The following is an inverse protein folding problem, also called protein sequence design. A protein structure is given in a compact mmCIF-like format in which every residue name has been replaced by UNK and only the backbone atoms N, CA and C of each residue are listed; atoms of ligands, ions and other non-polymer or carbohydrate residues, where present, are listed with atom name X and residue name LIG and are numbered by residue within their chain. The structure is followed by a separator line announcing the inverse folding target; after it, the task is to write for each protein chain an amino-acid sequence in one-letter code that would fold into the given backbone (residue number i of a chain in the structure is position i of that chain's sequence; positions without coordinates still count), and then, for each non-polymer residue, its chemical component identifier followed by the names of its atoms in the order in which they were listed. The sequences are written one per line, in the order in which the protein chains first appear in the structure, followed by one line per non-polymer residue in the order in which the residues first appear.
data_IF_183283459982
#
_entry.id   IF_183283459982
#
_cell.length_a   1.000
_cell.length_b   1.000
_cell.length_c   1.000
_cell.angle_alpha   90.00
_cell.angle_beta   90.00
_cell.angle_gamma   90.00
#
_symmetry.space_group_name_H-M   'P 1'
#
loop_
_entity.id
_entity.type
_entity.pdbx_description
1 polymer ?
#
# COMPACT_ATOMS: atom_id res chain seq x y z
N UNK A 1 -12.92 68.93 60.87
CA UNK A 1 -13.50 68.33 60.31
C UNK A 1 -13.15 68.46 58.64
N UNK A 2 -12.31 67.49 58.19
CA UNK A 2 -12.16 67.85 56.63
C UNK A 2 -12.78 66.26 55.90
N UNK A 3 -13.46 67.09 55.22
CA UNK A 3 -14.57 66.32 53.86
C UNK A 3 -13.41 65.67 53.13
N UNK A 4 -13.18 64.16 52.63
CA UNK A 4 -12.39 63.74 51.49
C UNK A 4 -14.05 63.13 50.55
N UNK A 5 -13.86 63.98 49.44
CA UNK A 5 -14.76 63.53 48.25
C UNK A 5 -13.98 62.48 47.53
N UNK A 6 -14.66 61.22 47.46
CA UNK A 6 -13.50 60.44 46.58
C UNK A 6 -14.67 60.96 45.20
N UNK A 7 -13.92 60.79 44.32
CA UNK A 7 -14.37 60.91 42.53
C UNK A 7 -14.10 59.44 42.35
N UNK A 8 -15.22 58.75 42.03
CA UNK A 8 -14.92 57.20 41.29
C UNK A 8 -14.89 57.98 39.55
N UNK A 9 -13.78 57.40 39.03
CA UNK A 9 -13.55 58.02 37.59
C UNK A 9 -13.97 56.68 36.99
N UNK A 10 -15.32 55.82 36.23
CA UNK A 10 -15.85 55.11 35.62
C UNK A 10 -14.95 54.91 34.12
N UNK A 11 -13.84 53.76 34.23
CA UNK A 11 -13.36 53.47 32.93
C UNK A 11 -14.52 52.71 32.23
N UNK A 12 -15.15 53.22 31.26
CA UNK A 12 -15.79 52.32 29.94
C UNK A 12 -14.71 51.83 29.25
N UNK A 13 -14.33 50.50 29.35
CA UNK A 13 -13.65 49.58 28.73
C UNK A 13 -14.81 49.11 27.18
N UNK A 14 -14.65 50.06 26.25
CA UNK A 14 -15.06 49.98 24.82
C UNK A 14 -14.37 48.62 23.87
N UNK A 15 -14.48 47.50 24.47
CA UNK A 15 -13.67 46.11 23.72
C UNK A 15 -14.01 46.40 22.52
N UNK A 16 -13.17 47.25 21.61
CA UNK A 16 -13.25 46.63 20.45
C UNK A 16 -13.47 45.06 19.94
N UNK A 17 -14.32 44.24 20.03
CA UNK A 17 -14.18 42.68 19.37
C UNK A 17 -13.88 42.65 17.92
N UNK A 18 -12.26 42.46 17.68
CA UNK A 18 -11.73 42.45 16.35
C UNK A 18 -12.49 40.92 16.15
N UNK A 19 -13.73 41.34 15.43
CA UNK A 19 -14.50 39.62 14.62
C UNK A 19 -12.92 39.06 13.44
N UNK A 20 -12.00 38.18 14.27
CA UNK A 20 -11.09 37.71 13.66
C UNK A 20 -11.76 36.69 13.16
N UNK A 21 -12.18 36.86 11.67
CA UNK A 21 -12.72 36.18 10.77
C UNK A 21 -11.82 34.84 10.30
N UNK A 22 -12.10 33.42 10.58
CA UNK A 22 -11.49 32.75 10.17
C UNK A 22 -10.88 32.64 8.68
N UNK A 23 -9.76 32.52 8.50
CA UNK A 23 -9.69 32.27 6.73
C UNK A 23 -10.01 30.92 6.55
N UNK A 24 -10.02 30.94 4.88
CA UNK A 24 -10.60 29.51 4.39
C UNK A 24 -9.69 28.78 4.34
N UNK A 25 -9.35 27.51 5.06
CA UNK A 25 -8.35 26.50 5.17
C UNK A 25 -8.19 25.37 4.67
N UNK A 26 -7.51 24.78 3.99
CA UNK A 26 -7.29 24.04 3.19
C UNK A 26 -6.74 22.78 3.79
N UNK A 27 -6.64 21.47 3.90
CA UNK A 27 -5.65 20.73 4.43
C UNK A 27 -4.52 20.10 3.09
N UNK A 28 -3.30 19.97 3.84
CA UNK A 28 -2.21 20.51 2.52
C UNK A 28 -2.31 18.94 1.22
N UNK A 29 -3.17 18.41 1.31
CA UNK A 29 -3.37 17.61 0.29
C UNK A 29 -4.23 17.99 -0.72
N UNK A 30 -4.89 19.15 -0.38
CA UNK A 30 -5.24 19.87 -1.57
C UNK A 30 -4.14 21.48 -1.64
N UNK A 31 -3.37 20.80 -2.39
CA UNK A 31 -2.23 22.45 -2.70
C UNK A 31 -2.07 22.50 -3.81
N UNK A 32 -1.41 23.23 -4.57
CA UNK A 32 -0.53 23.61 -6.34
C UNK A 32 -0.11 22.14 -6.90
N UNK A 33 -0.23 22.00 -7.88
CA UNK A 33 0.49 21.02 -8.05
C UNK A 33 -0.42 19.15 -7.84
N UNK A 34 -1.34 19.28 -7.35
CA UNK A 34 -2.15 18.09 -7.06
C UNK A 34 -3.23 17.03 -8.38
N UNK A 35 -3.07 16.41 -7.72
CA UNK A 35 -3.99 15.17 -8.56
C UNK A 35 -5.12 14.29 -8.23
N UNK A 36 -6.14 15.34 -8.94
CA UNK A 36 -7.64 14.68 -8.47
C UNK A 36 -8.18 13.53 -9.08
N UNK A 37 -8.74 12.52 -8.69
CA UNK A 37 -9.13 11.21 -9.25
C UNK A 37 -9.96 11.63 -10.66
N UNK A 38 -10.16 11.06 -11.95
CA UNK A 38 -11.02 11.41 -13.02
C UNK A 38 -12.00 10.95 -13.19
N UNK A 39 -12.68 11.15 -13.86
CA UNK A 39 -14.17 10.34 -14.10
C UNK A 39 -15.12 10.21 -12.25
N UNK A 40 -15.00 10.90 -11.59
CA UNK A 40 -15.52 10.76 -10.76
C UNK A 40 -16.35 11.98 -9.70
N UNK A 41 -16.53 11.79 -8.47
CA UNK A 41 -17.00 12.91 -7.10
C UNK A 41 -15.93 12.91 -6.74
N UNK A 42 -15.36 13.43 -6.70
CA UNK A 42 -14.13 13.59 -5.43
C UNK A 42 -15.00 14.54 -4.12
N UNK A 43 -14.44 14.46 -2.80
CA UNK A 43 -14.47 15.09 -1.78
C UNK A 43 -13.49 15.90 -1.58
N UNK A 44 -13.91 17.25 -1.46
CA UNK A 44 -12.93 18.59 -1.28
C UNK A 44 -13.36 18.85 0.29
N UNK A 45 -12.10 19.33 0.98
CA UNK A 45 -13.01 19.48 2.85
C UNK A 45 -11.96 20.24 3.12
N UNK A 46 -12.27 20.80 4.25
CA UNK A 46 -11.30 21.77 4.98
C UNK A 46 -12.12 22.53 6.30
N UNK A 47 -11.77 23.75 6.15
CA UNK A 47 -12.51 25.16 7.44
C UNK A 47 -12.71 26.51 7.23
N UNK A 48 -13.79 26.47 8.19
CA UNK A 48 -13.96 28.24 7.24
C UNK A 48 -14.56 28.86 8.77
N UNK A 49 -15.36 29.94 8.50
CA UNK A 49 -16.25 30.39 9.38
C UNK A 49 -17.49 30.00 9.25
N UNK A 50 -18.44 29.22 10.90
CA UNK A 50 -19.53 28.66 11.12
C UNK A 50 -20.69 29.22 9.95
N UNK A 51 -21.33 28.68 9.54
CA UNK A 51 -22.38 28.97 8.54
C UNK A 51 -22.41 29.65 7.71
N UNK A 52 -21.01 29.53 6.92
CA UNK A 52 -20.42 30.58 6.10
C UNK A 52 -21.00 29.83 4.39
N UNK A 53 -21.29 30.08 3.61
CA UNK A 53 -21.86 29.52 2.22
C UNK A 53 -20.63 29.33 1.66
N UNK A 54 -20.11 28.60 1.10
CA UNK A 54 -18.67 28.15 0.62
C UNK A 54 -18.71 27.77 -1.27
N UNK A 55 -18.53 28.36 -2.30
CA UNK A 55 -18.69 27.71 -3.78
C UNK A 55 -17.15 27.42 -4.08
N UNK A 56 -16.96 26.44 -4.72
CA UNK A 56 -16.22 25.99 -5.49
C UNK A 56 -16.01 25.87 -7.13
N UNK A 57 -15.60 26.49 -7.36
CA UNK A 57 -15.19 26.45 -8.83
C UNK A 57 -14.15 25.55 -9.40
N UNK A 58 -14.19 24.74 -10.34
CA UNK A 58 -13.48 24.31 -11.34
C UNK A 58 -13.30 24.55 -12.56
N UNK A 59 -12.07 24.98 -12.90
CA UNK A 59 -11.88 24.83 -14.33
C UNK A 59 -12.32 24.26 -15.13
N UNK A 60 -12.12 23.04 -15.06
CA UNK A 60 -12.65 21.75 -16.33
C UNK A 60 -13.55 21.41 -15.64
N UNK A 61 -15.14 22.62 -15.17
CA UNK A 61 -16.45 22.22 -15.54
C UNK A 61 -16.65 23.47 -15.51
N UNK A 62 -16.55 24.72 -15.60
CA UNK A 62 -16.69 26.07 -15.62
C UNK A 62 -18.68 26.77 -15.69
N UNK A 63 -19.16 25.94 -16.18
CA UNK A 63 -20.76 26.28 -16.13
C UNK A 63 -21.30 25.04 -14.22
N UNK A 64 -20.85 25.08 -13.82
CA UNK A 64 -20.96 23.91 -12.52
C UNK A 64 -20.25 24.79 -11.12
N UNK A 65 -21.12 25.54 -10.40
CA UNK A 65 -20.43 25.92 -8.82
C UNK A 65 -21.27 24.76 -8.31
N UNK A 66 -20.04 24.01 -6.87
CA UNK A 66 -20.66 23.41 -5.91
C UNK A 66 -20.54 24.10 -4.80
N UNK A 67 -21.71 23.97 -4.29
CA UNK A 67 -21.93 24.75 -3.18
C UNK A 67 -22.07 24.28 -1.72
N UNK A 68 -21.55 24.47 -0.41
CA UNK A 68 -21.74 23.85 0.61
C UNK A 68 -21.55 24.92 1.59
N UNK A 69 -21.86 24.20 2.66
CA UNK A 69 -22.30 25.46 4.41
C UNK A 69 -20.74 24.83 5.48
N UNK A 70 -20.23 25.79 5.75
CA UNK A 70 -19.47 25.07 6.82
C UNK A 70 -20.42 25.13 8.33
N UNK A 71 -20.12 24.03 8.76
CA UNK A 71 -20.60 23.26 10.31
C UNK A 71 -20.48 24.14 11.67
N UNK A 72 -21.61 24.03 12.06
CA UNK A 72 -21.23 24.81 13.67
C UNK A 72 -19.47 25.00 14.33
N UNK A 73 -18.67 23.44 13.34
CA UNK A 73 -17.85 23.33 14.21
C UNK A 73 -16.23 23.67 13.18
N UNK A 74 -16.83 24.91 12.46
CA UNK A 74 -15.93 25.21 11.53
C UNK A 74 -15.37 24.42 10.28
N UNK A 75 -16.32 23.26 9.99
CA UNK A 75 -15.67 22.22 9.12
C UNK A 75 -16.46 22.20 7.73
N UNK A 76 -15.81 22.19 6.61
CA UNK A 76 -17.23 21.71 5.37
C UNK A 76 -16.40 20.69 4.69
N UNK A 77 -17.41 19.87 3.50
CA UNK A 77 -17.08 19.09 2.62
C UNK A 77 -17.74 19.29 1.74
N UNK A 78 -17.17 19.10 0.51
CA UNK A 78 -18.44 19.22 -0.97
C UNK A 78 -17.79 17.94 -1.64
N UNK A 79 -18.78 17.61 -2.55
CA UNK A 79 -18.35 16.69 -3.77
C UNK A 79 -18.12 17.38 -5.03
N UNK A 80 -17.11 17.43 -5.43
CA UNK A 80 -16.29 17.87 -6.84
C UNK A 80 -16.75 17.11 -8.27
N UNK A 81 -17.34 17.34 -8.73
CA UNK A 81 -17.55 16.43 -10.13
C UNK A 81 -16.28 16.21 -10.76
N UNK A 82 -15.21 15.08 -11.28
CA UNK A 82 -13.92 15.14 -12.28
C UNK A 82 -14.98 14.51 -13.69
N UNK A 83 -13.98 15.02 -14.91
CA UNK A 83 -14.39 14.92 -15.70
C UNK A 83 -13.02 13.72 -16.09
N UNK A 84 -13.13 13.27 -17.23
CA UNK A 84 -11.33 13.06 -18.33
C UNK A 84 -9.92 13.47 -17.62
N UNK A 85 -9.36 12.38 -17.67
CA UNK A 85 -7.85 13.03 -17.34
C UNK A 85 -7.36 14.06 -18.24
N UNK A 86 -6.47 15.37 -17.75
CA UNK A 86 -6.32 16.45 -18.18
C UNK A 86 -6.30 17.03 -17.11
N UNK A 87 -5.50 18.77 -17.74
CA UNK A 87 -4.85 19.61 -17.19
C UNK A 87 -3.35 20.12 -17.79
N UNK A 88 -2.94 21.27 -16.85
CA UNK A 88 -3.47 21.63 -15.47
C UNK A 88 -4.66 22.73 -15.59
N UNK A 89 -5.27 22.54 -14.78
CA UNK A 89 -6.58 22.99 -14.30
C UNK A 89 -6.20 24.36 -12.89
N UNK A 90 -7.19 25.34 -12.49
CA UNK A 90 -7.48 25.74 -11.34
C UNK A 90 -8.97 24.90 -10.28
N UNK A 91 -8.48 25.54 -9.56
CA UNK A 91 -9.53 25.02 -8.34
C UNK A 91 -9.73 25.82 -7.58
N UNK A 92 -10.80 27.21 -7.37
CA UNK A 92 -11.02 27.63 -6.46
C UNK A 92 -12.10 27.61 -5.36
N UNK A 93 -11.73 28.05 -4.18
CA UNK A 93 -12.67 27.98 -2.78
C UNK A 93 -12.84 29.38 -2.70
N UNK A 94 -14.25 29.68 -2.57
CA UNK A 94 -14.95 31.33 -2.02
C UNK A 94 -15.63 30.94 -1.51
N UNK A 95 -15.67 32.04 0.11
CA UNK A 95 -16.67 32.09 0.76
C UNK A 95 -16.37 33.62 1.78
N UNK A 96 -17.55 34.67 1.54
CA UNK A 96 -17.56 35.98 1.94
C UNK A 96 -16.47 36.64 1.38
N UNK A 97 -15.58 37.55 1.92
CA UNK A 97 -14.20 37.85 1.60
C UNK A 97 -12.68 37.53 0.99
N UNK A 98 -12.97 35.87 1.08
CA UNK A 98 -11.86 35.22 1.22
C UNK A 98 -11.80 33.65 0.50
N UNK A 99 -10.72 33.91 -0.71
CA UNK A 99 -10.43 32.66 -1.57
C UNK A 99 -9.65 32.23 -1.43
N UNK A 100 -9.01 30.73 -1.77
CA UNK A 100 -8.48 29.85 -2.26
C UNK A 100 -8.25 29.49 -3.32
N UNK A 101 -7.08 29.82 -4.13
CA UNK A 101 -6.95 29.38 -5.25
C UNK A 101 -5.65 28.37 -5.73
N UNK A 102 -6.01 27.58 -6.26
CA UNK A 102 -5.07 26.24 -6.53
C UNK A 102 -4.97 26.04 -7.91
N UNK A 103 -3.79 26.33 -8.09
CA UNK A 103 -3.14 25.97 -9.26
C UNK A 103 -2.61 24.59 -9.33
N UNK A 104 -2.46 24.12 -10.66
CA UNK A 104 -1.47 23.34 -11.33
C UNK A 104 -2.21 22.01 -11.35
N UNK A 105 -3.50 22.17 -10.82
CA UNK A 105 -4.74 20.83 -11.23
C UNK A 105 -4.76 19.42 -11.99
N UNK A 106 -4.29 19.14 -11.94
CA UNK A 106 -4.84 17.59 -12.59
C UNK A 106 -5.43 16.68 -12.40
N UNK A 107 -6.37 16.35 -13.72
CA UNK A 107 -7.17 14.99 -13.41
C UNK A 107 -7.34 13.91 -13.89
N UNK A 108 -6.44 12.89 -13.26
CA UNK A 108 -6.16 11.67 -13.26
C UNK A 108 -5.79 10.42 -12.12
N UNK A 109 -5.64 9.75 -11.94
CA UNK A 109 -5.36 8.49 -11.63
C UNK A 109 -5.20 8.89 -9.80
N UNK A 110 -4.85 8.90 -8.84
CA UNK A 110 -5.02 8.82 -8.10
C UNK A 110 -4.46 7.16 -6.63
N UNK A 111 -3.19 7.32 -6.43
CA UNK A 111 -2.88 6.00 -5.67
C UNK A 111 -2.35 5.81 -4.89
N UNK A 112 -2.90 5.26 -3.11
CA UNK A 112 -1.91 5.22 -2.10
C UNK A 112 -0.91 4.45 -2.23
N UNK A 113 0.42 5.03 -1.67
CA UNK A 113 1.91 3.83 -1.96
C UNK A 113 1.60 3.88 -0.43
N UNK A 114 1.78 2.79 0.70
CA UNK A 114 2.04 2.12 2.19
C UNK A 114 2.74 1.37 2.46
N UNK A 115 3.15 1.11 3.45
CA UNK A 115 4.14 0.03 3.90
C UNK A 115 5.26 0.02 4.46
N UNK A 116 5.92 -0.51 4.95
CA UNK A 116 7.35 -0.55 5.50
C UNK A 116 8.67 -0.14 4.24
N UNK A 117 9.70 -0.44 5.19
CA UNK A 117 10.94 0.28 4.32
C UNK A 117 11.07 -0.68 3.19
N UNK A 118 10.70 -1.65 2.62
CA UNK A 118 10.54 -2.24 0.81
C UNK A 118 9.91 -1.15 0.18
N UNK A 119 8.60 -0.27 0.74
CA UNK A 119 7.90 1.01 0.40
C UNK A 119 8.65 1.72 0.28
N UNK A 120 8.80 2.16 1.63
CA UNK A 120 9.64 3.55 1.34
C UNK A 120 11.09 3.41 0.93
N UNK A 121 11.67 2.85 0.48
CA UNK A 121 12.92 2.54 -0.19
C UNK A 121 13.03 3.35 -1.55
N UNK A 122 13.85 4.44 -1.07
CA UNK A 122 14.44 5.57 -2.55
C UNK A 122 15.58 5.33 -3.06
N UNK A 123 15.87 6.03 -4.12
CA UNK A 123 16.85 5.89 -5.02
C UNK A 123 18.70 6.09 -4.00
N UNK A 124 18.26 6.82 -3.03
CA UNK A 124 18.96 7.22 -2.03
C UNK A 124 19.65 6.31 -1.49
N UNK A 125 18.79 5.31 -1.01
CA UNK A 125 19.17 4.07 -0.22
C UNK A 125 19.52 3.21 -1.07
N UNK A 126 19.61 3.29 -2.29
CA UNK A 126 20.50 2.03 -2.94
C UNK A 126 19.60 1.11 -3.62
N UNK A 127 18.99 1.74 -5.02
CA UNK A 127 18.35 0.64 -5.54
C UNK A 127 19.46 0.19 -7.30
N UNK A 128 19.08 -0.57 -7.61
CA UNK A 128 19.16 -1.17 -9.25
C UNK A 128 19.46 0.10 -10.13
N UNK A 129 20.36 0.33 -10.66
CA UNK A 129 20.77 1.29 -11.89
C UNK A 129 20.68 3.04 -11.26
N UNK A 130 20.43 3.09 -9.72
CA UNK A 130 19.45 4.24 -9.30
C UNK A 130 20.00 5.59 -10.25
N UNK A 131 21.27 5.82 -10.34
CA UNK A 131 22.00 6.95 -11.12
C UNK A 131 21.33 6.99 -12.17
N UNK A 132 21.04 5.92 -12.86
CA UNK A 132 20.88 6.08 -14.26
C UNK A 132 19.01 6.29 -14.07
N UNK A 133 18.38 5.84 -13.58
CA UNK A 133 16.97 5.85 -13.41
C UNK A 133 16.55 7.67 -12.95
N UNK A 134 17.47 7.87 -12.16
CA UNK A 134 17.25 9.21 -11.21
C UNK A 134 17.74 10.11 -12.23
N UNK A 135 18.85 9.83 -13.23
CA UNK A 135 18.97 10.88 -14.58
C UNK A 135 17.56 10.79 -15.56
N UNK A 136 16.67 9.88 -15.29
CA UNK A 136 15.35 9.74 -16.08
C UNK A 136 14.36 10.04 -15.57
N UNK A 137 14.53 10.31 -14.48
CA UNK A 137 13.14 10.36 -13.81
C UNK A 137 12.32 11.72 -13.91
N UNK A 138 12.86 12.34 -15.01
CA UNK A 138 11.71 13.68 -15.10
C UNK A 138 10.10 13.03 -15.75
N UNK A 139 9.31 13.15 -15.44
CA UNK A 139 8.00 12.95 -15.62
C UNK A 139 7.22 13.61 -15.20
N UNK A 140 6.80 15.12 -15.59
CA UNK A 140 5.88 16.05 -15.19
C UNK A 140 4.43 15.38 -15.33
N UNK A 141 4.11 13.82 -15.67
CA UNK A 141 2.57 13.65 -15.33
C UNK A 141 2.57 12.57 -14.40
N UNK A 142 3.56 12.64 -13.66
CA UNK A 142 3.92 11.93 -12.13
C UNK A 142 3.86 12.72 -11.63
N UNK A 143 3.07 13.03 -10.47
CA UNK A 143 3.03 14.09 -8.91
C UNK A 143 3.29 13.15 -8.04
N UNK A 144 4.04 13.65 -6.53
CA UNK A 144 3.98 12.77 -5.51
C UNK A 144 3.76 13.55 -4.77
N UNK A 145 3.02 13.10 -3.87
CA UNK A 145 2.35 13.54 -2.05
C UNK A 145 2.85 12.75 -1.20
N UNK A 146 4.33 13.43 -0.57
CA UNK A 146 5.18 12.35 0.22
C UNK A 146 4.98 12.67 1.43
N UNK A 147 4.26 11.80 2.25
CA UNK A 147 4.15 12.16 3.60
C UNK A 147 5.06 12.29 4.85
N UNK A 148 5.61 13.01 5.44
CA UNK A 148 6.75 12.84 6.79
C UNK A 148 6.34 11.88 7.43
N UNK A 149 7.48 11.33 7.98
CA UNK A 149 7.49 10.36 8.90
C UNK A 149 7.14 10.73 10.12
N UNK A 150 5.79 10.49 10.66
CA UNK A 150 5.40 11.04 12.09
C UNK A 150 3.89 10.73 12.31
N UNK A 151 3.89 10.04 13.85
CA UNK A 151 3.09 9.47 14.48
C UNK A 151 2.09 9.99 15.68
N UNK A 152 0.85 9.78 15.37
CA UNK A 152 0.21 10.39 16.22
C UNK A 152 -0.87 9.31 17.40
N UNK A 153 -1.18 9.81 18.58
CA UNK A 153 -1.72 9.40 19.38
C UNK A 153 -3.48 9.09 18.91
N UNK A 154 -3.41 10.58 18.07
CA UNK A 154 -5.47 10.58 18.02
C UNK A 154 -5.42 10.69 16.23
N UNK A 155 -6.53 10.86 16.13
CA UNK A 155 -6.63 11.27 14.22
C UNK A 155 -6.31 12.71 13.98
N UNK A 156 -4.89 12.89 13.01
CA UNK A 156 -4.83 14.36 12.50
C UNK A 156 -5.72 14.62 11.35
N UNK A 157 -5.64 15.84 11.06
CA UNK A 157 -6.30 16.56 9.75
C UNK A 157 -5.44 16.88 9.15
N UNK A 158 -4.28 16.93 8.91
CA UNK A 158 -3.61 17.32 8.29
C UNK A 158 -2.07 16.79 7.92
N UNK A 159 -1.51 16.47 7.05
CA UNK A 159 -0.01 15.85 7.02
C UNK A 159 1.10 16.95 6.90
N UNK A 160 0.77 18.14 6.37
CA UNK A 160 2.11 19.10 6.34
C UNK A 160 3.27 19.06 5.42
N UNK A 161 2.73 18.65 4.05
CA UNK A 161 3.70 18.29 3.05
C UNK A 161 2.78 18.99 1.66
N UNK A 162 3.46 19.20 0.53
CA UNK A 162 2.65 19.53 -0.40
C UNK A 162 2.96 18.73 -1.60
N UNK A 163 2.41 18.43 -2.67
CA UNK A 163 2.53 17.84 -4.32
C UNK A 163 3.78 18.27 -5.06
N UNK A 164 4.35 17.77 -5.46
CA UNK A 164 5.85 17.66 -5.85
C UNK A 164 5.65 17.03 -7.19
N UNK A 165 6.32 18.02 -8.56
CA UNK A 165 6.87 16.99 -9.75
C UNK A 165 7.18 16.07 -9.54
N UNK A 166 7.31 14.75 -10.48
CA UNK A 166 8.61 14.44 -10.32
C UNK A 166 9.51 14.45 -10.82
N UNK A 167 10.88 15.03 -10.72
CA UNK A 167 11.92 15.24 -11.11
C UNK A 167 12.95 14.23 -10.45
N UNK A 168 14.46 14.45 -11.56
CA UNK A 168 15.17 13.69 -10.95
C UNK A 168 15.89 13.56 -9.01
N UNK A 169 15.36 14.68 -9.09
CA UNK A 169 15.57 15.70 -7.45
C UNK A 169 14.53 14.80 -6.11
N UNK A 170 13.11 14.67 -7.16
CA UNK A 170 12.01 14.12 -6.19
C UNK A 170 12.07 12.67 -6.00
N UNK A 171 12.52 12.40 -7.27
CA UNK A 171 12.95 10.51 -7.49
C UNK A 171 13.63 10.31 -6.34
N UNK A 172 14.68 10.70 -6.38
CA UNK A 172 16.08 10.31 -5.35
C UNK A 172 15.22 10.16 -4.05
N UNK A 173 14.49 10.57 -3.23
CA UNK A 173 14.23 11.20 -2.55
C UNK A 173 13.29 10.22 -1.97
N UNK A 174 11.63 9.89 -3.35
CA UNK A 174 11.14 9.16 -2.82
C UNK A 174 10.93 8.04 -3.19
N UNK A 175 9.96 6.92 -2.60
CA UNK A 175 9.81 5.98 -2.71
C UNK A 175 9.67 5.14 -4.39
N UNK A 176 10.88 4.43 -4.53
CA UNK A 176 11.11 4.07 -6.20
C UNK A 176 10.21 3.37 -6.52
N UNK A 177 9.44 2.64 -5.85
CA UNK A 177 8.48 1.39 -5.92
C UNK A 177 7.34 2.03 -6.13
N UNK A 178 6.85 3.21 -5.80
CA UNK A 178 5.53 3.91 -6.27
C UNK A 178 6.03 4.53 -7.56
N UNK A 179 7.23 5.34 -7.52
CA UNK A 179 7.67 6.01 -8.68
C UNK A 179 7.20 5.14 -10.20
N UNK A 180 8.12 3.96 -10.50
CA UNK A 180 8.20 3.02 -11.41
C UNK A 180 6.87 2.28 -11.26
N UNK A 181 5.69 2.53 -10.61
CA UNK A 181 4.51 2.12 -10.35
C UNK A 181 3.63 3.33 -11.47
N UNK A 182 4.03 4.47 -10.87
CA UNK A 182 3.22 5.72 -11.49
C UNK A 182 3.44 5.83 -12.80
N UNK A 183 5.18 5.41 -13.26
CA UNK A 183 5.68 6.11 -14.52
C UNK A 183 5.39 5.43 -15.17
N UNK A 184 5.02 4.14 -15.28
CA UNK A 184 4.25 2.56 -15.66
C UNK A 184 2.90 3.08 -16.45
N UNK A 185 2.23 3.47 -15.24
CA UNK A 185 0.44 3.34 -15.38
C UNK A 185 0.25 4.85 -16.34
N UNK A 186 1.46 6.04 -16.20
CA UNK A 186 1.80 7.25 -16.92
C UNK A 186 1.71 6.82 -18.46
N UNK A 187 2.62 6.06 -18.78
CA UNK A 187 2.82 5.58 -19.89
C UNK A 187 2.11 4.94 -21.26
N UNK A 188 1.42 3.94 -19.95
CA UNK A 188 0.03 3.45 -20.76
C UNK A 188 -1.18 3.99 -20.88
N UNK A 189 -1.54 4.39 -19.85
CA UNK A 189 -3.13 5.15 -19.74
C UNK A 189 -3.02 6.21 -20.21
N UNK A 190 -1.75 7.14 -20.84
CA UNK A 190 -1.54 8.02 -21.26
C UNK A 190 -2.42 9.50 -20.67
N UNK A 191 -2.83 9.26 -19.19
CA UNK A 191 -3.12 9.93 -18.20
C UNK A 191 -1.85 10.72 -17.07
N UNK A 192 -2.46 12.01 -16.20
CA UNK A 192 -1.57 12.28 -15.20
C UNK A 192 -1.86 10.80 -14.27
N UNK A 193 -0.60 10.61 -13.16
CA UNK A 193 -1.05 9.53 -11.82
C UNK A 193 -0.33 10.48 -10.57
N UNK A 194 -0.92 10.43 -9.41
CA UNK A 194 -0.66 11.27 -8.51
C UNK A 194 -0.12 9.77 -7.69
N UNK A 195 0.69 9.88 -6.55
CA UNK A 195 0.89 8.97 -5.50
C UNK A 195 1.03 9.90 -4.15
N UNK A 196 0.31 9.00 -3.61
CA UNK A 196 0.10 9.58 -1.89
C UNK A 196 1.23 8.60 -1.18
N UNK A 197 2.15 8.73 -0.70
CA UNK A 197 3.52 7.94 -0.12
C UNK A 197 3.34 8.13 0.86
N UNK A 198 2.93 7.33 2.16
CA UNK A 198 2.48 6.85 3.07
C UNK A 198 3.54 5.58 3.93
N UNK A 199 5.30 5.29 4.28
CA UNK A 199 5.87 4.28 4.56
C UNK A 199 7.05 4.68 5.35
N UNK A 200 7.05 3.67 6.11
CA UNK A 200 7.73 4.39 6.90
C UNK A 200 8.44 2.44 7.26
N UNK A 201 10.30 2.80 7.39
CA UNK A 201 10.74 1.58 7.52
C UNK A 201 10.81 0.38 8.76
N UNK A 202 10.68 -0.69 8.76
CA UNK A 202 10.14 -1.10 10.52
C UNK A 202 9.37 -1.39 10.79
N UNK A 203 8.24 -0.71 10.19
CA UNK A 203 6.89 -0.44 11.07
C UNK A 203 6.16 -1.91 10.80
N UNK A 204 5.66 -2.17 11.98
CA UNK A 204 4.34 -3.97 12.05
C UNK A 204 3.63 -3.15 11.54
N UNK A 205 2.10 -4.05 10.88
CA UNK A 205 1.45 -3.34 10.42
C UNK A 205 0.26 -3.02 11.55
N UNK A 206 0.39 -3.16 12.72
CA UNK A 206 -0.35 -2.78 13.83
C UNK A 206 -0.74 -1.27 13.61
N UNK A 207 0.63 -0.50 13.46
CA UNK A 207 0.73 0.87 13.62
C UNK A 207 0.20 1.55 12.86
N UNK A 208 -0.24 0.85 11.31
CA UNK A 208 -1.10 1.43 10.47
C UNK A 208 -2.58 0.96 10.24
N UNK A 209 -2.98 0.15 11.65
CA UNK A 209 -4.46 -0.32 11.49
C UNK A 209 -4.84 0.38 13.08
N UNK A 210 -6.24 0.96 13.05
CA UNK A 210 -6.91 1.72 13.77
C UNK A 210 -6.89 0.94 15.11
N UNK A 211 -6.23 1.98 16.39
CA UNK A 211 -5.87 1.06 17.77
C UNK A 211 -6.91 0.27 18.32
N UNK A 212 -8.10 0.62 18.22
CA UNK A 212 -9.07 0.02 19.03
C UNK A 212 -9.21 -1.59 17.93
N UNK A 213 -9.67 -1.40 16.84
CA UNK A 213 -8.76 -2.61 15.95
C UNK A 213 -8.18 -4.04 16.64
N UNK A 214 -7.09 -3.16 16.99
CA UNK A 214 -6.01 -4.45 17.27
C UNK A 214 -6.08 -4.70 18.80
N UNK A 215 -6.58 -3.27 19.79
CA UNK A 215 -6.52 -3.81 20.74
C UNK A 215 -7.36 -4.23 21.62
N UNK A 216 -9.04 -4.19 20.93
CA UNK A 216 -10.25 -5.70 21.12
C UNK A 216 -10.22 -6.58 20.38
N UNK A 217 -9.29 -6.83 19.85
CA UNK A 217 -8.89 -8.41 19.03
C UNK A 217 -8.37 -9.22 19.91
N UNK A 218 -9.34 -10.24 20.61
CA UNK A 218 -7.94 -11.45 21.16
C UNK A 218 -7.27 -12.06 20.62
N UNK A 219 -6.65 -11.89 19.44
CA UNK A 219 -5.81 -12.43 18.58
C UNK A 219 -4.85 -11.40 18.44
N UNK A 220 -5.20 -10.61 18.28
CA UNK A 220 -3.83 -9.24 17.48
C UNK A 220 -3.27 -8.68 19.21
N UNK A 221 -4.39 -8.75 19.52
CA UNK A 221 -3.91 -7.75 21.31
C UNK A 221 -2.86 -8.42 22.13
N UNK A 222 -2.26 -9.87 21.54
CA UNK A 222 -1.14 -10.69 22.16
C UNK A 222 0.07 -10.73 21.42
N UNK A 223 0.20 -10.11 20.24
CA UNK A 223 0.90 -9.76 19.29
C UNK A 223 2.08 -9.44 20.31
N UNK A 224 3.54 -10.03 20.16
CA UNK A 224 4.28 -9.24 20.54
C UNK A 224 5.21 -8.22 19.18
N UNK A 225 5.36 -7.42 19.91
CA UNK A 225 6.37 -6.64 18.75
C UNK A 225 7.58 -6.11 19.42
N UNK A 226 8.42 -6.48 18.84
CA UNK A 226 9.88 -5.90 19.06
C UNK A 226 10.16 -4.21 19.18
N UNK A 227 10.48 -3.87 20.12
CA UNK A 227 10.42 -2.26 20.57
C UNK A 227 12.34 -2.12 19.93
N UNK A 228 11.79 -1.03 18.72
CA UNK A 228 13.18 -0.42 18.65
C UNK A 228 13.06 1.25 18.90
N UNK A 229 13.96 2.24 19.26
CA UNK A 229 13.99 3.89 19.29
C UNK A 229 13.51 4.63 18.29
N UNK A 230 13.77 3.89 16.90
CA UNK A 230 13.89 4.91 15.52
C UNK A 230 12.30 4.39 14.74
N UNK A 231 11.34 3.53 15.14
CA UNK A 231 10.21 3.46 14.90
C UNK A 231 9.11 2.96 15.80
N UNK A 232 8.04 3.81 15.97
CA UNK A 232 7.01 2.87 16.57
C UNK A 232 6.04 1.86 16.43
N UNK A 233 5.83 1.47 17.12
CA UNK A 233 4.99 -0.36 17.39
C UNK A 233 3.11 -0.14 18.13
N UNK A 234 3.65 1.26 18.67
CA UNK A 234 2.01 1.10 19.39
C UNK A 234 1.02 1.23 18.42
N UNK A 235 -0.26 0.32 18.47
CA UNK A 235 -1.09 0.64 17.06
C UNK A 235 -1.95 1.58 16.96
N UNK A 236 -2.04 2.31 15.97
CA UNK A 236 -2.98 3.19 14.85
C UNK A 236 -2.14 4.45 15.46
N UNK A 237 -0.88 4.60 15.39
CA UNK A 237 -0.19 5.90 15.31
C UNK A 237 0.45 6.54 14.13
N UNK A 238 0.28 5.51 13.29
CA UNK A 238 0.86 5.83 12.33
C UNK A 238 -0.65 6.00 10.94
N UNK A 239 -1.13 5.39 11.02
CA UNK A 239 -2.87 5.49 11.18
C UNK A 239 -3.31 6.75 10.90
N UNK A 240 -3.21 7.55 12.10
CA UNK A 240 -3.52 8.12 12.68
C UNK A 240 -3.09 10.21 11.96
N UNK A 241 -1.60 9.55 12.03
CA UNK A 241 -0.48 10.83 11.41
C UNK A 241 -0.91 10.53 10.06
N UNK A 242 -0.39 9.47 9.49
CA UNK A 242 0.18 9.08 7.91
C UNK A 242 -1.33 8.93 7.07
N UNK A 243 -2.38 8.35 7.23
CA UNK A 243 -3.65 8.04 6.79
C UNK A 243 -5.07 8.40 6.87
N UNK A 244 -5.56 8.76 8.21
CA UNK A 244 -6.39 9.38 8.40
C UNK A 244 -6.50 10.38 8.18
N UNK A 245 -5.33 11.85 7.95
CA UNK A 245 -5.70 12.79 6.89
C UNK A 245 -5.83 13.16 5.58
N UNK A 246 -5.54 11.93 5.03
CA UNK A 246 -5.93 11.64 3.41
C UNK A 246 -7.51 11.49 3.11
N UNK A 247 -7.98 10.68 4.46
CA UNK A 247 -9.53 10.64 4.21
C UNK A 247 -10.66 11.53 4.37
N UNK A 248 -11.43 12.00 3.31
CA UNK A 248 -11.61 10.75 2.14
C UNK A 248 -11.48 11.33 0.82
N UNK A 249 -9.79 11.37 0.55
CA UNK A 249 -9.50 11.60 -0.42
C UNK A 249 -9.59 10.76 -1.88
N UNK A 250 -9.93 10.84 -2.70
CA UNK A 250 -10.92 10.03 -3.62
C UNK A 250 -9.34 9.26 -4.67
N UNK A 251 -9.00 7.88 -4.58
CA UNK A 251 -7.80 7.49 -4.84
C UNK A 251 -8.27 6.01 -5.72
N UNK A 252 -7.77 6.03 -6.79
CA UNK A 252 -8.01 4.36 -7.50
C UNK A 252 -8.23 3.20 -7.19
N UNK A 253 -6.54 2.95 -5.76
CA UNK A 253 -6.53 2.00 -4.92
C UNK A 253 -5.49 2.20 -4.83
N UNK A 254 -5.18 1.53 -3.31
CA UNK A 254 -3.90 1.22 -2.68
C UNK A 254 -2.92 0.24 -3.16
N UNK A 255 -1.35 0.27 -3.18
CA UNK A 255 -0.36 -0.77 -3.22
C UNK A 255 0.44 -0.64 -1.94
N UNK A 256 0.53 -1.85 -1.20
CA UNK A 256 1.09 -2.35 0.12
C UNK A 256 2.03 -2.83 0.12
N UNK A 257 3.85 -2.55 0.70
CA UNK A 257 4.80 -3.21 0.68
C UNK A 257 5.50 -3.67 2.09
N UNK A 258 4.80 -4.29 2.81
CA UNK A 258 5.17 -4.90 4.40
C UNK A 258 4.92 -6.27 4.74
N UNK A 259 5.29 -6.32 5.69
CA UNK A 259 5.08 -7.84 6.45
C UNK A 259 6.75 -8.32 7.12
N UNK A 260 7.57 -7.95 6.80
CA UNK A 260 8.85 -8.20 7.01
C UNK A 260 8.97 -8.06 8.53
N UNK A 261 8.20 -6.92 9.25
CA UNK A 261 8.36 -6.57 10.80
C UNK A 261 7.10 -7.19 11.71
N UNK A 262 6.59 -8.31 11.06
CA UNK A 262 5.55 -9.44 11.21
C UNK A 262 5.77 -10.28 11.43
N UNK A 263 7.43 -11.25 10.68
CA UNK A 263 6.95 -12.43 10.78
C UNK A 263 7.50 -13.02 11.93
N UNK A 264 7.65 -12.76 13.40
CA UNK A 264 7.38 -13.44 14.03
C UNK A 264 6.07 -13.65 14.65
N UNK A 265 4.97 -12.99 14.61
CA UNK A 265 3.77 -12.91 14.66
C UNK A 265 2.68 -13.57 13.28
N UNK A 266 3.25 -14.10 12.68
CA UNK A 266 3.10 -14.57 11.01
C UNK A 266 1.10 -15.03 11.38
N UNK A 267 1.14 -15.90 11.72
CA UNK A 267 -0.23 -16.56 12.52
C UNK A 267 -1.25 -15.82 12.23
N UNK A 268 -1.25 -14.23 12.96
CA UNK A 268 -2.04 -13.12 13.18
C UNK A 268 -2.40 -12.55 11.60
N UNK A 269 -1.07 -12.50 10.77
CA UNK A 269 -1.33 -11.40 9.87
C UNK A 269 -2.22 -11.24 8.95
N UNK A 270 -2.83 -12.35 8.54
CA UNK A 270 -3.84 -12.37 7.67
C UNK A 270 -5.00 -11.49 8.10
N UNK A 271 -4.92 -11.83 9.23
CA UNK A 271 -6.54 -11.56 9.85
C UNK A 271 -6.25 -10.24 10.30
N UNK A 272 -5.05 -9.46 10.56
CA UNK A 272 -4.73 -8.26 11.46
C UNK A 272 -4.89 -7.34 9.79
N UNK A 273 -4.13 -7.42 8.93
CA UNK A 273 -3.70 -6.80 7.42
C UNK A 273 -5.23 -7.07 6.51
N UNK A 274 -6.23 -7.86 6.83
CA UNK A 274 -7.70 -7.80 6.09
C UNK A 274 -8.53 -6.83 7.29
N UNK A 275 -8.49 -6.60 8.63
CA UNK A 275 -9.28 -5.61 9.30
C UNK A 275 -8.92 -4.37 9.14
N UNK A 276 -7.00 -4.45 8.81
CA UNK A 276 -6.74 -2.87 8.50
C UNK A 276 -7.48 -2.39 6.88
N UNK A 277 -7.43 -3.10 6.00
CA UNK A 277 -7.97 -2.65 4.92
C UNK A 277 -9.18 -2.71 4.73
N UNK A 278 -10.09 -3.40 5.59
CA UNK A 278 -11.67 -3.04 6.05
C UNK A 278 -11.70 -2.15 6.41
N UNK A 279 -11.26 -1.51 7.92
CA UNK A 279 -11.04 -0.05 8.09
C UNK A 279 -10.83 1.06 7.21
N UNK A 280 -9.85 0.97 6.10
CA UNK A 280 -9.41 1.97 5.47
C UNK A 280 -10.20 2.31 4.52
N UNK A 281 -11.09 1.24 3.94
CA UNK A 281 -11.91 1.52 3.34
C UNK A 281 -12.93 1.90 3.88
N UNK A 282 -13.59 1.28 4.65
CA UNK A 282 -14.69 2.28 5.22
C UNK A 282 -14.68 3.91 5.86
N UNK A 283 -13.46 3.96 6.12
CA UNK A 283 -12.73 5.75 5.95
C UNK A 283 -12.94 6.21 4.54
N UNK A 284 -12.24 5.76 4.14
CA UNK A 284 -12.54 6.13 2.75
C UNK A 284 -13.58 6.03 2.20
N UNK A 285 -14.61 5.44 2.46
CA UNK A 285 -16.01 5.64 2.19
C UNK A 285 -16.17 4.81 0.49
N UNK A 286 -15.33 3.71 0.21
CA UNK A 286 -15.45 2.78 -1.11
C UNK A 286 -14.15 1.39 -1.14
N UNK A 287 -14.80 0.26 -1.56
CA UNK A 287 -14.24 -0.60 -1.55
C UNK A 287 -12.58 -0.49 -2.45
N UNK A 288 -12.40 0.37 -2.43
CA UNK A 288 -11.12 0.44 -3.30
C UNK A 288 -10.24 -1.14 -3.34
N UNK A 289 -9.46 -1.12 -4.67
CA UNK A 289 -8.40 -2.45 -5.13
C UNK A 289 -7.28 -2.50 -4.11
N UNK A 290 -6.76 -2.69 -3.33
CA UNK A 290 -5.43 -3.08 -2.32
C UNK A 290 -4.89 -4.05 -3.15
N UNK A 291 -3.59 -4.43 -3.40
CA UNK A 291 -2.66 -4.83 -4.14
C UNK A 291 -1.45 -4.76 -3.28
N UNK A 292 -0.88 -5.72 -3.06
CA UNK A 292 0.43 -6.03 -2.27
C UNK A 292 1.17 -6.76 -2.44
N UNK A 293 2.90 -6.82 -1.79
CA UNK A 293 3.89 -7.13 -2.68
C UNK A 293 4.12 -8.74 -1.49
N UNK A 294 3.97 -9.71 -1.61
CA UNK A 294 4.58 -11.21 -0.93
C UNK A 294 5.98 -10.65 -0.60
N UNK A 295 6.51 -10.96 0.66
CA UNK A 295 7.47 -10.64 1.43
C UNK A 295 8.62 -11.38 0.95
N UNK A 296 10.23 -10.73 0.77
CA UNK A 296 11.08 -11.28 -0.70
C UNK A 296 11.90 -12.69 0.34
N UNK A 297 12.02 -13.71 -0.02
CA UNK A 297 12.95 -14.62 0.74
C UNK A 297 14.89 -13.83 1.32
N UNK A 298 14.26 -13.83 2.77
CA UNK A 298 15.71 -13.85 2.97
C UNK A 298 15.63 -14.36 4.37
N UNK A 299 16.94 -14.19 5.04
CA UNK A 299 17.79 -15.08 6.06
C UNK A 299 18.01 -14.06 7.50
N UNK A 300 16.27 -14.43 7.78
CA UNK A 300 15.87 -13.61 9.07
C UNK A 300 16.58 -14.54 10.28
N UNK A 301 17.25 -15.80 10.24
CA UNK A 301 17.65 -16.54 10.98
C UNK A 301 16.31 -16.62 12.20
N UNK A 302 15.53 -17.34 11.68
CA UNK A 302 14.16 -16.92 12.17
C UNK A 302 14.08 -18.63 12.50
N UNK A 303 13.57 -18.80 13.95
CA UNK A 303 13.00 -20.30 14.20
C UNK A 303 11.42 -20.40 13.54
N UNK A 304 10.97 -21.70 13.25
CA UNK A 304 9.96 -22.34 13.05
C UNK A 304 9.26 -21.93 11.30
N UNK A 305 10.28 -21.20 10.94
CA UNK A 305 9.80 -20.96 9.67
C UNK A 305 8.59 -20.00 9.54
N UNK A 306 8.58 -19.21 10.28
CA UNK A 306 7.74 -18.33 10.47
C UNK A 306 7.49 -17.11 9.29
N UNK A 307 8.90 -16.92 8.09
CA UNK A 307 8.59 -15.94 7.22
C UNK A 307 8.07 -16.42 6.17
N UNK A 308 8.14 -17.94 5.66
CA UNK A 308 7.28 -19.14 4.81
C UNK A 308 5.84 -18.83 5.38
N UNK A 309 5.51 -18.84 6.62
CA UNK A 309 3.91 -19.06 7.47
C UNK A 309 3.48 -17.43 7.38
N UNK A 310 4.61 -16.63 7.41
CA UNK A 310 3.74 -15.09 6.88
C UNK A 310 3.45 -15.16 5.63
N UNK A 311 4.45 -15.61 4.17
CA UNK A 311 3.89 -15.44 2.92
C UNK A 311 2.79 -16.47 2.89
N UNK A 312 2.40 -17.73 3.51
CA UNK A 312 1.20 -18.28 3.63
C UNK A 312 0.01 -17.31 4.46
N UNK A 313 0.38 -16.88 4.86
CA UNK A 313 -0.74 -15.50 5.28
C UNK A 313 -0.82 -14.62 4.44
N UNK A 314 -0.22 -13.81 3.61
CA UNK A 314 -0.34 -13.34 2.78
C UNK A 314 -1.01 -13.42 1.59
N UNK A 315 -0.99 -14.89 1.12
CA UNK A 315 -1.79 -15.34 0.36
C UNK A 315 -3.48 -16.25 0.65
N UNK A 316 -3.26 -16.43 1.69
CA UNK A 316 -4.68 -16.27 2.73
C UNK A 316 -5.20 -15.25 2.23
N UNK A 317 -4.99 -13.66 2.52
CA UNK A 317 -5.90 -12.65 2.56
C UNK A 317 -6.24 -12.98 0.79
N UNK A 318 -6.01 -13.04 -0.02
CA UNK A 318 -7.01 -13.36 -1.34
C UNK A 318 -8.04 -14.34 -1.36
N UNK A 319 -8.31 -14.75 -0.53
CA UNK A 319 -9.60 -15.21 -0.29
C UNK A 319 -10.09 -14.74 0.65
N UNK A 320 -10.29 -14.06 1.53
CA UNK A 320 -10.66 -13.22 3.04
C UNK A 320 -11.27 -12.01 2.04
N UNK A 321 -10.37 -11.57 1.78
CA UNK A 321 -10.40 -9.58 1.39
C UNK A 321 -11.12 -9.27 -0.35
N UNK A 322 -12.23 -9.13 -0.27
CA UNK A 322 -12.47 -9.22 -1.41
C UNK A 322 -11.51 -7.96 -2.21
N UNK A 323 -11.35 -7.75 -4.01
CA UNK A 323 -10.82 -6.58 -4.34
C UNK A 323 -9.36 -6.51 -3.83
N UNK A 324 -8.43 -7.58 -3.78
CA UNK A 324 -7.01 -7.70 -3.61
C UNK A 324 -6.46 -8.65 -4.07
N UNK A 325 -5.29 -8.33 -4.38
CA UNK A 325 -4.23 -9.22 -5.06
C UNK A 325 -2.88 -8.88 -4.81
N UNK A 326 -1.78 -10.12 -5.25
CA UNK A 326 -0.84 -10.00 -4.81
C UNK A 326 0.34 -10.10 -5.93
N UNK A 327 1.53 -9.78 -6.08
CA UNK A 327 2.56 -10.22 -6.33
C UNK A 327 3.63 -10.98 -6.21
N UNK A 328 4.14 -11.65 -6.46
CA UNK A 328 5.49 -12.59 -6.04
C UNK A 328 6.91 -12.14 -6.52
N UNK A 329 7.93 -11.32 -6.12
CA UNK A 329 8.96 -11.14 -6.08
C UNK A 329 10.20 -11.88 -6.21
N UNK A 330 10.07 -13.51 -5.59
CA UNK A 330 11.03 -14.28 -5.42
C UNK A 330 12.25 -14.57 -6.61
N UNK A 331 11.88 -14.26 -7.39
CA UNK A 331 12.94 -13.89 -8.80
C UNK A 331 13.61 -12.58 -8.98
N UNK A 332 13.04 -11.93 -7.86
CA UNK A 332 13.70 -10.14 -7.65
C UNK A 332 14.65 -9.95 -7.14
N UNK A 333 15.25 -11.21 -6.37
CA UNK A 333 16.09 -11.06 -5.08
C UNK A 333 17.25 -11.88 -5.54
N UNK A 334 18.27 -10.77 -5.44
CA UNK A 334 20.16 -10.64 -5.90
C UNK A 334 20.55 -11.43 -4.88
N UNK A 335 20.22 -11.25 -3.45
CA UNK A 335 21.15 -11.44 -2.23
C UNK A 335 19.84 -11.82 -1.30
N UNK A 336 19.44 -13.54 -0.90
CA UNK A 336 18.81 -13.43 0.38
C UNK A 336 19.37 -12.95 2.16
N UNK A 337 20.55 -12.18 2.25
CA UNK A 337 20.89 -11.39 3.12
C UNK A 337 20.98 -10.27 3.22
N UNK A 338 20.48 -9.62 2.05
CA UNK A 338 20.06 -8.31 2.31
C UNK A 338 18.19 -8.19 2.05
N UNK A 339 17.38 -7.17 3.03
CA UNK A 339 16.36 -7.49 3.53
C UNK A 339 15.76 -6.49 2.49
N UNK A 340 16.23 -6.11 1.28
CA UNK A 340 15.70 -4.69 0.33
C UNK A 340 16.12 -5.62 -0.79
N UNK A 341 15.18 -6.15 -1.66
CA UNK A 341 15.75 -6.21 -2.94
C UNK A 341 15.83 -4.94 -3.97
N UNK A 342 17.14 -5.04 -4.57
CA UNK A 342 17.27 -3.52 -4.88
C UNK A 342 16.79 -3.44 -6.02
N UNK A 343 16.28 -4.52 -7.10
CA UNK A 343 15.28 -3.93 -8.46
C UNK A 343 13.60 -3.86 -8.28
N UNK A 344 13.79 -2.29 -7.23
CA UNK A 344 12.53 -1.46 -7.20
C UNK A 344 11.57 -1.11 -8.80
N UNK A 345 12.30 -0.86 -9.64
CA UNK A 345 12.00 -1.03 -10.95
C UNK A 345 10.83 -1.91 -11.27
N UNK A 346 11.66 -3.28 -11.44
CA UNK A 346 10.73 -4.73 -11.83
C UNK A 346 9.56 -4.95 -10.75
N UNK A 347 9.79 -4.32 -9.30
CA UNK A 347 8.61 -4.57 -8.65
C UNK A 347 7.63 -3.76 -8.72
N UNK A 348 7.69 -2.54 -9.14
CA UNK A 348 6.99 -1.33 -9.47
C UNK A 348 5.57 -1.70 -10.24
N UNK A 349 6.78 -1.97 -11.56
CA UNK A 349 6.66 -1.99 -13.33
C UNK A 349 5.72 -3.68 -12.85
N UNK A 350 5.65 -4.74 -12.09
CA UNK A 350 4.92 -5.91 -12.15
C UNK A 350 3.39 -5.26 -11.00
N UNK A 351 3.92 -4.71 -9.72
CA UNK A 351 2.29 -4.09 -9.49
C UNK A 351 1.97 -3.38 -10.71
N UNK A 352 2.10 -2.34 -11.13
CA UNK A 352 1.34 -1.87 -12.43
C UNK A 352 0.42 -2.43 -13.61
N UNK A 353 1.60 -3.70 -13.75
CA UNK A 353 0.81 -4.17 -14.88
C UNK A 353 -0.82 -5.28 -14.19
N UNK A 354 -0.13 -5.76 -12.65
CA UNK A 354 -1.66 -6.07 -11.86
C UNK A 354 -2.94 -4.88 -12.17
N UNK A 355 -2.45 -3.72 -11.91
CA UNK A 355 -3.20 -2.57 -11.71
C UNK A 355 -4.38 -2.24 -13.24
N UNK A 356 -2.76 -2.74 -14.35
CA UNK A 356 -3.15 -1.91 -15.82
C UNK A 356 -4.55 -3.23 -16.32
N UNK A 357 -4.26 -4.94 -15.76
CA UNK A 357 -5.43 -6.05 -15.85
C UNK A 357 -6.68 -5.65 -15.18
N UNK A 358 -6.70 -5.55 -13.72
CA UNK A 358 -7.44 -5.68 -12.55
C UNK A 358 -8.59 -4.12 -12.42
N UNK A 359 -7.75 -3.23 -12.60
CA UNK A 359 -8.29 -2.09 -12.65
C UNK A 359 -8.73 -1.54 -13.99
N UNK A 360 -7.61 -1.47 -14.99
CA UNK A 360 -8.23 -0.74 -16.01
C UNK A 360 -8.41 -1.54 -17.49
N UNK A 361 -8.97 -2.81 -17.26
CA UNK A 361 -8.95 -4.12 -18.02
C UNK A 361 -8.07 -3.97 -19.13
N UNK A 362 -6.35 -3.95 -19.16
CA UNK A 362 -5.50 -3.55 -20.16
C UNK A 362 -4.07 -4.53 -19.74
N UNK A 363 -3.70 -6.04 -19.67
CA UNK A 363 -3.07 -6.79 -19.94
C UNK A 363 -2.19 -6.24 -20.57
N UNK A 364 -1.03 -5.55 -19.50
CA UNK A 364 0.46 -5.19 -20.44
C UNK A 364 1.70 -6.19 -20.11
N UNK A 365 1.32 -7.06 -19.11
CA UNK A 365 2.43 -7.94 -18.97
C UNK A 365 2.02 -8.90 -17.70
N UNK A 366 3.25 -9.66 -17.75
CA UNK A 366 2.83 -11.23 -16.53
C UNK A 366 3.15 -10.18 -15.19
N UNK A 367 2.05 -10.70 -14.12
CA UNK A 367 2.20 -10.62 -12.89
C UNK A 367 1.81 -11.06 -12.34
N UNK A 368 0.93 -12.71 -12.27
CA UNK A 368 0.59 -13.20 -11.39
C UNK A 368 1.41 -14.71 -11.47
N UNK A 369 1.39 -14.78 -9.92
CA UNK A 369 2.30 -16.33 -9.68
C UNK A 369 1.26 -17.29 -9.84
N UNK A 370 2.12 -18.85 -9.93
CA UNK A 370 1.23 -19.79 -9.75
C UNK A 370 0.92 -20.38 -8.60
N UNK A 371 -0.34 -20.37 -7.95
CA UNK A 371 -0.31 -21.28 -7.24
C UNK A 371 -0.94 -22.72 -6.44
N UNK A 372 -0.50 -23.43 -5.20
CA UNK A 372 -1.08 -24.54 -5.00
C UNK A 372 -2.76 -25.06 -5.19
N UNK A 373 -3.05 -26.03 -6.15
CA UNK A 373 -5.12 -26.00 -5.99
C UNK A 373 -4.78 -27.58 -5.15
N UNK A 374 -4.06 -28.24 -5.83
CA UNK A 374 -4.19 -29.54 -4.71
C UNK A 374 -2.85 -30.21 -4.72
N UNK A 375 -2.85 -31.14 -3.69
CA UNK A 375 -1.86 -32.61 -4.03
C UNK A 375 -2.33 -33.86 -3.12
N UNK A 376 -2.20 -34.70 -4.25
CA UNK A 376 -2.86 -36.18 -4.05
C UNK A 376 -1.63 -37.57 -4.66
N UNK A 377 -1.87 -38.62 -3.84
CA UNK A 377 -1.48 -39.59 -4.33
C UNK A 377 -1.70 -40.39 -4.56
N UNK A 378 -1.24 -40.40 -6.57
CA UNK A 378 -2.22 -41.12 -7.31
C UNK A 378 -1.23 -42.69 -8.04
N UNK A 379 -1.68 -43.51 -8.10
CA UNK A 379 -0.40 -44.81 -8.22
C UNK A 379 0.97 -44.60 -8.18
N UNK A 380 1.34 -44.43 -6.50
CA UNK A 380 2.31 -44.46 -6.13
C UNK A 380 3.10 -43.03 -6.17
N UNK A 381 2.81 -42.30 -6.59
CA UNK A 381 3.00 -40.83 -7.06
C UNK A 381 2.36 -39.88 -6.43
N UNK A 382 3.01 -38.60 -6.27
CA UNK A 382 2.58 -37.71 -5.68
C UNK A 382 2.56 -36.86 -6.83
N UNK A 383 1.23 -36.10 -7.46
CA UNK A 383 1.06 -35.15 -8.06
C UNK A 383 0.35 -33.82 -7.34
N UNK A 384 1.29 -32.75 -8.01
CA UNK A 384 0.98 -31.61 -6.99
C UNK A 384 0.08 -30.72 -8.27
N UNK A 385 -1.13 -30.34 -8.24
CA UNK A 385 -1.67 -29.26 -9.55
C UNK A 385 -1.24 -28.30 -8.82
N UNK A 386 -1.19 -27.03 -9.69
CA UNK A 386 -1.08 -25.96 -9.83
C UNK A 386 -2.16 -24.79 -10.49
N UNK A 387 -2.58 -23.89 -9.51
CA UNK A 387 -3.23 -23.49 -10.85
C UNK A 387 -3.04 -21.69 -10.92
N UNK A 388 -3.59 -20.76 -11.65
CA UNK A 388 -3.03 -19.40 -12.15
C UNK A 388 -3.20 -19.32 -13.68
N UNK A 389 -2.94 -18.40 -14.18
CA UNK A 389 -2.96 -17.88 -16.03
C UNK A 389 -2.09 -18.34 -16.41
N UNK A 390 -1.83 -19.50 -16.42
CA UNK A 390 -0.63 -20.22 -17.52
C UNK A 390 -0.52 -21.49 -18.25
N UNK A 391 0.27 -22.03 -18.81
CA UNK A 391 -0.31 -23.03 -19.81
C UNK A 391 0.83 -24.14 -18.77
N UNK A 392 2.14 -23.62 -18.63
CA UNK A 392 3.11 -24.95 -18.24
C UNK A 392 3.95 -24.22 -17.83
N UNK A 393 4.73 -24.99 -16.99
CA UNK A 393 6.03 -25.14 -15.56
C UNK A 393 6.94 -24.80 -16.08
N UNK A 394 8.11 -24.57 -15.98
CA UNK A 394 9.81 -24.75 -16.85
C UNK A 394 10.37 -24.53 -15.50
N UNK A 395 11.71 -25.17 -15.32
CA UNK A 395 12.62 -25.24 -14.23
C UNK A 395 13.64 -24.19 -14.60
N UNK A 396 14.23 -23.48 -14.16
CA UNK A 396 15.15 -22.15 -14.55
C UNK A 396 17.00 -23.50 -14.30
N UNK A 397 16.61 -24.52 -13.35
CA UNK A 397 17.66 -25.41 -13.34
C UNK A 397 17.73 -26.85 -13.56
N UNK A 398 18.33 -27.20 -13.93
CA UNK A 398 18.22 -29.22 -14.32
C UNK A 398 17.65 -30.04 -13.29
N UNK A 399 17.35 -29.29 -11.80
CA UNK A 399 16.98 -29.97 -10.92
C UNK A 399 15.89 -29.02 -10.26
N UNK A 400 14.57 -29.32 -9.90
CA UNK A 400 13.52 -28.23 -9.37
C UNK A 400 14.57 -27.92 -8.08
N UNK A 401 14.88 -27.07 -7.81
CA UNK A 401 15.26 -25.77 -6.50
C UNK A 401 14.27 -25.75 -5.59
N UNK A 402 14.35 -25.94 -4.24
CA UNK A 402 13.17 -25.28 -3.43
C UNK A 402 11.59 -26.42 -3.01
N UNK A 403 12.13 -27.56 -4.26
CA UNK A 403 10.91 -28.85 -3.57
C UNK A 403 11.84 -29.97 -2.99
N UNK A 404 10.75 -30.05 -1.13
CA UNK A 404 10.82 -31.21 -0.67
C UNK A 404 9.77 -31.90 -0.10
N UNK A 405 10.33 -33.13 -0.31
CA UNK A 405 9.26 -34.15 0.68
C UNK A 405 9.25 -34.44 1.84
N UNK A 406 8.45 -34.72 2.37
CA UNK A 406 8.47 -35.01 3.74
C UNK A 406 7.95 -36.07 4.47
N UNK A 407 7.83 -37.15 4.62
CA UNK A 407 7.31 -38.47 5.45
C UNK A 407 6.42 -38.50 6.82
N UNK A 408 5.86 -39.42 7.34
CA UNK A 408 5.32 -39.44 8.84
C UNK A 408 6.19 -39.55 9.67
N UNK A 409 7.68 -39.46 9.49
CA UNK A 409 8.30 -40.21 10.33
C UNK A 409 9.25 -38.43 10.43
N UNK A 410 9.06 -37.44 9.57
CA UNK A 410 9.92 -36.53 9.03
C UNK A 410 11.08 -36.44 8.40
N UNK A 411 11.49 -37.82 7.58
CA UNK A 411 12.51 -37.53 7.14
C UNK A 411 11.99 -37.16 5.67
N UNK A 412 13.54 -36.17 5.40
CA UNK A 412 13.04 -35.22 4.20
C UNK A 412 13.94 -36.00 2.83
N UNK A 413 13.26 -35.56 2.14
CA UNK A 413 14.20 -36.07 0.35
C UNK A 413 13.97 -35.26 -0.86
N UNK A 414 15.32 -34.64 -0.76
CA UNK A 414 15.06 -34.05 -2.02
C UNK A 414 14.92 -35.09 -3.44
N UNK A 415 13.72 -34.90 -4.22
CA UNK A 415 12.84 -35.80 -5.20
C UNK A 415 13.26 -35.39 -6.44
N UNK A 416 13.58 -36.36 -7.34
CA UNK A 416 13.88 -36.15 -8.80
C UNK A 416 12.29 -35.84 -9.36
N UNK A 417 11.77 -34.86 -9.46
CA UNK A 417 10.05 -34.15 -9.82
C UNK A 417 10.47 -34.13 -11.06
N UNK A 418 8.82 -34.19 -11.90
CA UNK A 418 8.86 -34.38 -13.35
C UNK A 418 7.72 -33.01 -13.73
N UNK A 419 7.99 -32.24 -14.10
CA UNK A 419 6.97 -31.58 -14.50
C UNK A 419 6.21 -31.77 -16.16
N UNK A 420 4.68 -31.77 -15.92
CA UNK A 420 3.37 -31.48 -17.22
C UNK A 420 2.58 -30.92 -17.05
N UNK A 421 2.66 -29.75 -18.20
CA UNK A 421 1.79 -28.78 -17.96
C UNK A 421 2.12 -27.87 -16.64
N UNK A 422 0.61 -27.83 -16.23
CA UNK A 422 0.39 -27.17 -14.23
C UNK A 422 0.55 -28.25 -13.44
N UNK A 423 1.47 -29.49 -13.44
CA UNK A 423 1.31 -30.68 -12.45
C UNK A 423 3.29 -30.56 -12.23
N UNK A 424 3.56 -30.95 -11.05
CA UNK A 424 4.58 -31.22 -10.47
C UNK A 424 4.17 -32.93 -9.83
N UNK A 425 5.23 -33.73 -10.44
CA UNK A 425 4.83 -34.98 -10.42
C UNK A 425 6.01 -35.59 -9.34
N UNK A 426 6.05 -36.25 -8.79
CA UNK A 426 7.02 -37.10 -7.31
C UNK A 426 6.90 -38.62 -7.24
N UNK A 427 7.99 -39.27 -7.61
CA UNK A 427 7.84 -40.59 -7.14
C UNK A 427 7.86 -40.31 -5.40
N UNK A 428 6.63 -41.67 -4.60
CA UNK A 428 6.98 -41.71 -3.26
C UNK A 428 7.81 -43.32 -2.84
N UNK A 429 8.65 -43.22 -3.52
CA UNK A 429 9.65 -44.70 -3.31
C UNK A 429 10.79 -44.45 -1.87
N UNK A 430 10.02 -45.48 -1.05
CA UNK A 430 11.12 -45.59 0.22
C UNK A 430 10.53 -44.27 1.45
N UNK A 431 9.09 -44.11 0.67
CA UNK A 431 8.72 -42.98 2.33
C UNK A 431 7.61 -43.71 2.65
N UNK A 432 7.13 -43.56 3.74
CA UNK A 432 6.33 -44.03 4.60
C UNK A 432 5.13 -42.76 4.31
N UNK A 433 3.29 -42.94 4.42
CA UNK A 433 2.85 -41.89 4.52
C UNK A 433 2.38 -41.56 6.36
N UNK A 434 1.86 -40.33 6.20
CA UNK A 434 1.67 -39.16 5.28
C UNK A 434 2.93 -38.36 4.88
N UNK A 435 2.26 -38.05 3.67
CA UNK A 435 3.69 -37.14 2.91
C UNK A 435 2.89 -35.97 2.94
N UNK A 436 4.11 -34.88 2.85
CA UNK A 436 4.03 -33.49 2.75
C UNK A 436 4.79 -33.16 1.62
N UNK A 437 4.44 -32.02 0.33
CA UNK A 437 5.39 -31.91 -0.63
C UNK A 437 5.35 -30.22 0.10
N UNK A 438 6.38 -29.57 0.01
CA UNK A 438 6.65 -28.10 0.37
C UNK A 438 7.19 -27.53 -0.63
N UNK A 439 7.80 -26.39 -1.28
CA UNK A 439 8.15 -25.57 -1.99
C UNK A 439 8.59 -24.35 -1.73
N UNK A 440 9.76 -24.07 -1.50
CA UNK A 440 10.42 -22.91 -0.78
C UNK A 440 9.67 -22.26 0.19
N UNK A 441 9.55 -23.41 1.51
CA UNK A 441 8.84 -23.22 2.53
C UNK A 441 9.57 -23.33 3.69
N UNK A 442 10.75 -22.50 3.63
CA UNK A 442 11.63 -21.63 4.71
C UNK A 442 12.21 -20.49 4.31
N UNK A 443 12.90 -19.84 5.16
CA UNK A 443 12.88 -18.15 5.38
C UNK A 443 13.70 -17.88 3.67
N UNK A 444 14.59 -18.33 2.95
CA UNK A 444 15.45 -17.80 2.46
C UNK A 444 15.84 -18.58 0.96
N UNK A 445 14.87 -19.73 0.73
CA UNK A 445 15.13 -20.69 -0.45
C UNK A 445 14.40 -19.93 -1.69
N UNK A 446 15.00 -19.59 -2.52
CA UNK A 446 14.56 -18.92 -4.34
C UNK A 446 14.23 -20.56 -4.88
N UNK A 447 13.33 -20.75 -5.19
CA UNK A 447 12.86 -21.84 -6.01
C UNK A 447 13.28 -21.34 -8.10
N UNK A 448 13.49 -22.88 -8.45
CA UNK A 448 13.72 -22.90 -9.90
C UNK A 448 12.38 -22.80 -10.78
N UNK A 449 11.01 -23.04 -10.20
CA UNK A 449 10.20 -23.22 -11.05
C UNK A 449 9.33 -21.63 -11.53
N UNK A 450 9.21 -21.81 -12.48
CA UNK A 450 8.88 -20.22 -13.35
C UNK A 450 7.46 -21.02 -14.58
N UNK A 451 6.67 -19.63 -14.54
CA UNK A 451 5.75 -20.01 -15.96
C UNK A 451 6.64 -19.82 -17.03
N UNK A 452 6.01 -20.24 -18.11
CA UNK A 452 6.70 -19.60 -19.56
C UNK A 452 6.43 -18.37 -19.79
N UNK A 453 5.93 -17.46 -19.17
CA UNK A 453 5.97 -15.89 -18.74
C UNK A 453 7.08 -15.12 -18.18
N UNK A 454 7.89 -16.50 -16.90
CA UNK A 454 8.90 -16.04 -16.39
C UNK A 454 8.91 -16.24 -14.94
N UNK A 455 6.90 -16.13 -14.60
CA UNK A 455 6.41 -15.32 -12.65
C UNK A 455 6.90 -16.81 -12.02
N UNK A 456 7.26 -16.70 -11.13
CA UNK A 456 7.76 -17.72 -10.07
C UNK A 456 6.46 -18.32 -9.52
N UNK A 457 6.84 -19.67 -9.02
CA UNK A 457 5.64 -20.15 -8.27
C UNK A 457 5.77 -19.52 -7.12
N UNK A 458 4.60 -19.24 -6.31
CA UNK A 458 4.79 -19.07 -4.93
C UNK A 458 4.96 -20.47 -3.61
N UNK A 459 5.22 -19.79 -2.83
CA UNK A 459 5.66 -20.86 -2.05
C UNK A 459 4.69 -21.45 -1.11
N UNK A 460 4.80 -22.74 -0.69
CA UNK A 460 3.34 -23.73 -0.48
C UNK A 460 4.18 -24.94 0.25
N UNK A 461 3.85 -25.42 1.54
CA UNK A 461 3.36 -26.54 2.13
C UNK A 461 2.01 -27.24 1.90
N UNK A 462 1.87 -28.57 1.45
CA UNK A 462 0.81 -29.08 0.81
C UNK A 462 0.21 -29.90 2.76
N UNK A 463 -1.02 -29.83 2.83
CA UNK A 463 -2.03 -30.76 3.91
C UNK A 463 -1.18 -32.10 3.81
N UNK A 464 -1.12 -33.04 4.89
CA UNK A 464 -0.90 -34.31 4.78
C UNK A 464 -1.61 -35.31 3.60
N UNK A 465 -0.50 -35.65 3.47
CA UNK A 465 -1.40 -36.62 1.78
C UNK A 465 -1.17 -38.42 2.36
N UNK A 466 -2.18 -38.59 2.80
CA UNK A 466 -2.26 -40.25 2.97
C UNK A 466 -3.07 -41.16 1.96
N UNK A 467 -1.76 -42.01 2.19
CA UNK A 467 -2.42 -43.77 1.37
C UNK A 467 -3.68 -43.67 1.33
N UNK A 468 -4.43 -43.48 0.29
CA UNK A 468 -5.54 -44.56 -0.15
C UNK A 468 -5.79 -45.37 -0.03
#
# INVERSE_FOLDING_TARGET
MKNTTHLILGMLALTFGMEVKAQIQLPSVFSDGMVLQQNSKVAVWGWGNPSETLMILSEWNPGDTVRTVVDNQGRWKAEVPTGRAGGPYTLEVKGGNDSRKLSDVMLGEVWLCSGQSNMEWSADMGIMNGEQEVKQAACPSVRIFHNPKQGADTPQTDCRTKWEVATPESMRKTSATAYFFARYLTEHLKVPVGILVSAWGGTPAEVWTPADIVEKDEILSKNKLKDYPWWPIKPGVLYNQMIHPLVPYQIAGCIWYQGESNHENAPSYARLVSKMVEAWRKDFGWDFPFYYVQIAPHTYGAKNNTPALLREQQELMLGQVKNTAMINISDLVENVKDIHPRNKRAIGERLACLAMDKVYGQFTGAYESPRLASAELQKGKIVVNLEGNFSTLQSTTPHITGLVLTDGKGDTLTVKAKIKGKQIILPVRKLNPPYRVSYCFDEATIGSLRTEAGMPVLPFCTKPIEKQ
#
